data_IF_896503192244
#
_entry.id   IF_896503192244
#
_cell.length_a   1.000
_cell.length_b   1.000
_cell.length_c   1.000
_cell.angle_alpha   90.00
_cell.angle_beta   90.00
_cell.angle_gamma   90.00
#
_symmetry.space_group_name_H-M   'P 1'
#
loop_
_entity.id
_entity.type
_entity.pdbx_description
1 polymer ?
#
# COMPACT_ATOMS: atom_id res chain seq x y z
N UNK A 1 12.01 -16.64 12.60
CA UNK A 1 10.98 -15.87 12.24
C UNK A 1 10.72 -14.94 12.69
N UNK A 2 10.73 -13.64 11.79
CA UNK A 2 11.13 -12.26 11.73
C UNK A 2 9.62 -11.65 12.32
N UNK A 3 9.39 -10.94 13.13
CA UNK A 3 8.40 -10.48 13.51
C UNK A 3 7.74 -9.06 12.73
N UNK A 4 6.42 -8.83 13.17
CA UNK A 4 5.92 -7.64 12.67
C UNK A 4 6.94 -6.45 12.33
N UNK A 5 7.71 -5.51 11.58
CA UNK A 5 8.39 -4.30 11.48
C UNK A 5 7.91 -3.52 12.77
N UNK A 6 7.99 -2.45 13.74
CA UNK A 6 7.55 -1.02 14.26
C UNK A 6 6.95 -0.05 13.50
N UNK A 7 6.14 0.78 13.43
CA UNK A 7 5.90 1.44 13.05
C UNK A 7 6.02 2.88 14.01
N UNK A 8 7.36 3.68 13.25
CA UNK A 8 7.89 5.03 14.10
C UNK A 8 7.99 6.44 13.22
N UNK A 9 7.12 6.39 12.75
CA UNK A 9 6.53 7.58 11.99
C UNK A 9 5.45 7.83 12.42
N UNK A 10 4.89 9.72 11.99
CA UNK A 10 3.88 10.36 12.91
C UNK A 10 2.58 10.05 11.80
N UNK A 11 1.43 9.89 12.38
CA UNK A 11 0.00 9.95 11.33
C UNK A 11 0.32 10.81 10.46
N UNK A 12 -0.17 9.51 9.19
CA UNK A 12 -0.42 10.10 7.98
C UNK A 12 -1.69 10.16 7.60
N UNK A 13 -2.36 11.11 7.04
CA UNK A 13 -3.83 11.47 6.42
C UNK A 13 -4.43 9.89 5.40
N UNK A 14 -6.17 10.14 5.83
CA UNK A 14 -6.64 8.91 4.68
C UNK A 14 -6.05 8.83 3.40
N UNK A 15 -6.36 8.21 2.89
CA UNK A 15 -6.09 7.82 1.55
C UNK A 15 -6.45 6.86 0.59
N UNK A 16 -7.41 7.17 0.06
CA UNK A 16 -8.66 6.15 -0.70
C UNK A 16 -9.32 5.92 -0.15
N UNK A 17 -10.21 6.56 1.28
CA UNK A 17 -10.58 6.19 2.38
C UNK A 17 -10.08 4.88 3.33
N UNK A 18 -8.77 4.86 3.11
CA UNK A 18 -7.91 3.79 3.92
C UNK A 18 -7.62 4.89 5.26
N UNK A 19 -7.66 4.54 6.32
CA UNK A 19 -7.84 4.97 7.57
C UNK A 19 -5.94 5.05 8.06
N UNK A 20 -5.22 5.78 8.83
CA UNK A 20 -4.06 5.22 9.18
C UNK A 20 -3.43 3.94 9.73
N UNK A 21 -4.33 3.33 10.37
CA UNK A 21 -4.07 2.21 10.84
C UNK A 21 -3.99 0.98 9.66
N UNK A 22 -4.79 1.16 9.19
CA UNK A 22 -5.26 0.64 8.06
C UNK A 22 -4.38 0.42 7.08
N UNK A 23 -3.55 1.47 6.67
CA UNK A 23 -2.42 1.59 5.97
C UNK A 23 -1.02 0.96 6.43
N UNK A 24 -0.56 1.19 7.86
CA UNK A 24 -0.02 1.29 8.75
C UNK A 24 0.00 -1.02 8.44
N UNK A 25 -0.91 -1.02 8.80
CA UNK A 25 -1.56 -2.58 8.57
C UNK A 25 -0.80 -3.22 7.34
N UNK A 26 -1.12 -3.05 6.08
CA UNK A 26 -1.16 -2.79 5.23
C UNK A 26 0.21 -3.06 4.68
N UNK A 27 1.36 -2.16 5.54
CA UNK A 27 2.54 -2.18 5.79
C UNK A 27 3.44 -2.75 6.28
N UNK A 28 2.87 -3.60 7.44
CA UNK A 28 3.47 -4.42 8.40
C UNK A 28 3.17 -5.81 7.48
N UNK A 29 2.10 -5.70 7.04
CA UNK A 29 1.98 -7.33 6.36
C UNK A 29 2.84 -7.82 5.18
N UNK A 30 2.84 -6.62 4.31
CA UNK A 30 3.77 -6.50 2.92
C UNK A 30 5.67 -7.02 3.40
N UNK A 31 5.76 -6.20 4.32
CA UNK A 31 7.45 -6.09 4.87
C UNK A 31 7.14 -7.66 5.37
N UNK A 32 6.47 -8.37 6.49
CA UNK A 32 6.26 -9.41 7.18
C UNK A 32 6.43 -10.71 5.85
N UNK A 33 5.63 -10.48 4.87
CA UNK A 33 5.93 -11.64 3.75
C UNK A 33 7.23 -11.83 3.15
N UNK A 34 7.74 -10.12 2.84
CA UNK A 34 8.95 -9.94 2.15
C UNK A 34 10.27 -10.60 3.59
N UNK A 35 10.15 -9.91 4.74
CA UNK A 35 11.23 -10.15 5.77
C UNK A 35 11.63 -11.73 5.69
N UNK A 36 10.42 -12.14 5.33
CA UNK A 36 10.28 -13.95 6.14
C UNK A 36 10.60 -14.81 4.45
N UNK A 37 11.20 -14.07 3.74
CA UNK A 37 10.92 -14.49 2.05
C UNK A 37 9.54 -15.45 1.59
N UNK A 38 8.30 -15.39 1.85
CA UNK A 38 7.11 -15.80 1.75
C UNK A 38 6.62 -14.78 0.24
N UNK A 39 7.70 -13.63 0.43
CA UNK A 39 7.29 -12.39 -0.83
C UNK A 39 8.53 -11.91 -0.90
N UNK A 40 8.37 -11.57 -2.51
CA UNK A 40 9.69 -11.01 -3.32
C UNK A 40 9.51 -9.48 -3.46
N UNK A 41 10.25 -8.87 -3.11
CA UNK A 41 10.13 -7.28 -3.70
C UNK A 41 10.88 -7.00 -5.18
N UNK A 42 9.92 -6.64 -5.81
CA UNK A 42 10.22 -5.97 -7.51
C UNK A 42 11.56 -5.95 -7.55
N UNK A 43 12.23 -6.15 -8.65
CA UNK A 43 13.58 -5.59 -8.59
C UNK A 43 13.80 -4.35 -9.52
N UNK A 44 13.03 -4.12 -9.97
CA UNK A 44 12.19 -3.02 -10.90
C UNK A 44 11.10 -2.05 -10.58
N UNK A 45 11.43 -0.83 -11.06
CA UNK A 45 9.73 -0.06 -11.13
C UNK A 45 8.83 -0.51 -11.90
N UNK A 46 7.96 -0.70 -11.64
CA UNK A 46 6.27 -1.35 -12.75
C UNK A 46 5.87 -0.21 -13.26
N UNK A 47 6.52 1.08 -13.56
CA UNK A 47 5.80 2.41 -14.30
C UNK A 47 7.07 2.63 -15.20
N UNK A 48 8.74 2.81 -14.61
CA UNK A 48 9.61 3.39 -15.39
C UNK A 48 10.32 2.10 -15.80
N UNK A 49 10.20 1.14 -15.44
CA UNK A 49 11.77 -0.28 -15.48
C UNK A 49 12.66 0.57 -14.72
N UNK A 50 13.06 1.44 -13.98
CA UNK A 50 13.95 1.79 -13.02
C UNK A 50 14.54 1.03 -12.20
N UNK A 51 15.83 0.87 -11.70
CA UNK A 51 16.10 -0.30 -10.75
C UNK A 51 16.36 0.60 -9.49
N UNK A 52 16.57 1.86 -9.19
CA UNK A 52 17.14 2.70 -8.23
C UNK A 52 16.13 3.09 -7.22
N UNK A 53 16.51 3.69 -6.16
CA UNK A 53 16.00 4.05 -5.55
C UNK A 53 14.10 3.68 -5.11
N UNK A 54 14.33 2.44 -5.30
CA UNK A 54 12.78 2.02 -4.93
C UNK A 54 12.15 1.69 -3.87
N UNK A 55 11.15 1.96 -4.12
CA UNK A 55 9.49 1.78 -2.83
C UNK A 55 8.78 1.11 -2.78
N UNK A 56 7.85 0.78 -2.18
CA UNK A 56 6.47 -0.45 -2.00
C UNK A 56 5.54 0.99 -2.03
N UNK A 57 4.75 0.46 -2.86
CA UNK A 57 3.19 1.03 -2.63
C UNK A 57 2.22 0.47 -3.01
N UNK A 58 1.21 0.94 -2.01
CA UNK A 58 -0.35 -0.29 -2.08
C UNK A 58 -1.36 1.40 -2.24
N UNK A 59 -2.32 0.87 -3.51
CA UNK A 59 -3.66 1.99 -3.72
C UNK A 59 -4.57 1.40 -2.87
N UNK A 60 -4.17 -0.10 -3.09
CA UNK A 60 -5.58 -0.98 -1.92
C UNK A 60 -4.73 -1.53 -0.97
N UNK A 61 -4.81 -1.07 0.41
CA UNK A 61 -4.40 -1.55 1.75
C UNK A 61 -5.03 -2.68 2.48
N UNK A 62 -5.67 -3.13 1.43
CA UNK A 62 -6.38 -4.82 1.75
C UNK A 62 -6.23 -5.86 1.33
N UNK A 63 -5.14 -5.42 0.15
CA UNK A 63 -3.80 -6.66 -0.59
C UNK A 63 -2.69 -6.33 -0.19
N UNK A 64 -1.88 -7.45 -0.07
CA UNK A 64 -0.58 -7.65 0.26
C UNK A 64 0.32 -7.52 -0.32
N UNK A 65 -0.26 -7.12 -1.98
CA UNK A 65 0.81 -7.37 -3.42
C UNK A 65 1.16 -5.54 -3.83
N UNK A 66 2.39 -5.39 -2.97
CA UNK A 66 2.43 -3.53 -3.36
C UNK A 66 3.00 -3.76 -5.06
N UNK A 67 2.76 -2.32 -5.47
CA UNK A 67 3.69 -1.79 -6.87
C UNK A 67 5.06 -1.79 -5.84
N UNK A 68 5.59 -1.70 -6.66
CA UNK A 68 7.53 -1.29 -6.90
C UNK A 68 7.35 -0.28 -7.38
N UNK A 69 7.58 1.09 -7.31
CA UNK A 69 7.84 2.38 -7.50
C UNK A 69 9.34 2.85 -7.35
N UNK A 70 9.84 3.76 -8.47
CA UNK A 70 11.08 4.68 -7.98
C UNK A 70 10.38 5.63 -7.00
N UNK A 71 11.42 6.17 -6.19
CA UNK A 71 10.92 7.22 -5.39
C UNK A 71 10.19 8.32 -5.72
N UNK A 72 10.94 8.96 -7.01
CA UNK A 72 9.99 9.96 -6.98
C UNK A 72 8.55 9.74 -7.80
N UNK A 73 8.73 8.94 -8.26
CA UNK A 73 7.14 8.10 -8.98
C UNK A 73 6.02 8.19 -7.90
N UNK A 74 6.67 7.25 -6.87
CA UNK A 74 6.07 7.57 -5.54
C UNK A 74 5.45 8.76 -4.67
N UNK A 75 6.42 9.24 -4.60
CA UNK A 75 5.88 10.47 -4.11
C UNK A 75 4.54 11.09 -4.89
N UNK A 76 4.96 11.53 -6.72
CA UNK A 76 4.22 11.85 -7.87
C UNK A 76 2.39 11.43 -7.73
N UNK A 77 2.79 10.13 -7.09
CA UNK A 77 1.29 9.57 -6.78
C UNK A 77 0.52 9.37 -5.60
N UNK A 78 1.67 10.01 -4.89
CA UNK A 78 0.66 10.00 -3.28
C UNK A 78 0.37 11.75 -3.67
N UNK A 79 0.77 12.55 -4.10
CA UNK A 79 0.64 14.31 -4.55
C UNK A 79 -0.44 13.70 -5.56
N UNK A 80 -0.76 13.42 -6.19
CA UNK A 80 -1.65 13.62 -6.82
C UNK A 80 -2.75 14.36 -6.64
N UNK A 81 -3.40 13.89 -5.54
CA UNK A 81 -4.94 14.24 -5.44
C UNK A 81 -4.63 16.36 -5.00
N UNK A 82 -3.27 16.73 -4.74
CA UNK A 82 -2.63 18.05 -4.63
C UNK A 82 -2.26 18.56 -5.57
N UNK A 83 -1.49 17.68 -6.14
CA UNK A 83 0.05 18.24 -7.59
C UNK A 83 -0.75 17.49 -8.46
N UNK A 84 -1.59 17.54 -9.38
CA UNK A 84 -1.94 16.44 -10.45
C UNK A 84 -1.03 16.44 -11.24
N UNK A 85 -0.70 17.59 -11.76
CA UNK A 85 -0.05 17.72 -13.08
C UNK A 85 1.35 16.98 -13.25
N UNK A 86 1.86 16.93 -11.86
CA UNK A 86 3.36 16.03 -12.12
C UNK A 86 3.03 14.35 -11.87
N UNK A 87 1.85 13.84 -11.39
CA UNK A 87 0.94 12.48 -11.84
C UNK A 87 0.86 13.02 -13.46
N UNK A 88 -0.17 13.70 -13.82
CA UNK A 88 -0.34 13.72 -15.42
C UNK A 88 1.03 13.68 -16.44
N UNK A 89 1.89 13.93 -15.89
CA UNK A 89 3.31 14.41 -16.70
C UNK A 89 3.85 12.83 -16.78
N UNK A 90 3.83 11.93 -15.60
CA UNK A 90 4.01 10.33 -15.67
C UNK A 90 3.18 9.57 -16.65
N UNK A 91 1.73 9.81 -16.21
CA UNK A 91 0.80 9.04 -17.16
C UNK A 91 1.14 9.39 -18.70
N UNK A 92 1.42 10.57 -19.26
CA UNK A 92 2.00 11.03 -20.67
C UNK A 92 3.19 10.18 -21.02
N UNK A 93 3.75 9.89 -19.94
CA UNK A 93 5.40 9.94 -20.47
C UNK A 93 5.44 8.45 -20.77
N UNK A 94 4.73 7.52 -19.55
CA UNK A 94 4.66 5.95 -19.28
C UNK A 94 3.69 5.10 -19.66
N UNK A 95 2.58 5.51 -20.12
CA UNK A 95 1.58 5.51 -20.64
C UNK A 95 1.28 4.68 -22.33
N UNK A 96 1.29 3.27 -22.59
CA UNK A 96 0.86 3.02 -23.48
C UNK A 96 -0.36 2.98 -24.37
N UNK A 97 -1.27 2.34 -23.79
CA UNK A 97 -2.71 2.30 -23.97
C UNK A 97 -4.03 2.87 -23.41
N UNK A 98 -3.32 3.58 -21.81
CA UNK A 98 -4.19 4.09 -21.34
C UNK A 98 -4.66 3.20 -20.10
N UNK A 99 -5.01 1.74 -20.37
CA UNK A 99 -5.56 0.86 -19.81
C UNK A 99 -4.55 0.58 -18.91
N UNK A 100 -3.23 0.22 -18.27
CA UNK A 100 -2.18 0.52 -17.63
C UNK A 100 -3.18 1.27 -16.14
N UNK A 101 -2.34 0.37 -15.16
CA UNK A 101 -2.93 0.73 -13.46
C UNK A 101 -2.91 1.79 -13.39
N UNK A 102 -2.13 2.64 -13.02
CA UNK A 102 -1.66 3.69 -13.22
C UNK A 102 -2.18 5.17 -14.29
N UNK A 103 -2.33 4.49 -15.16
CA UNK A 103 -3.33 5.48 -16.05
C UNK A 103 -4.56 5.75 -15.95
N UNK A 104 -4.92 4.39 -15.34
CA UNK A 104 -6.44 4.84 -14.96
C UNK A 104 -7.00 5.48 -13.51
N UNK A 105 -5.86 5.96 -12.56
CA UNK A 105 -6.20 6.15 -11.35
C UNK A 105 -6.94 7.62 -10.91
N UNK A 106 -7.88 7.68 -10.26
CA UNK A 106 -8.38 9.22 -10.09
C UNK A 106 -7.84 9.96 -9.66
N UNK A 107 -7.67 11.51 -10.19
CA UNK A 107 -7.07 12.40 -9.58
C UNK A 107 -7.39 13.07 -8.70
N UNK A 108 -8.38 12.94 -8.12
CA UNK A 108 -9.43 12.92 -7.21
C UNK A 108 -9.31 11.81 -5.68
N UNK A 109 -9.65 12.07 -4.68
CA UNK A 109 -9.61 11.04 -3.45
C UNK A 109 -11.04 10.01 -4.03
N UNK A 110 -11.18 8.91 -3.50
CA UNK A 110 -12.49 8.17 -3.82
C UNK A 110 -12.58 6.74 -2.64
N UNK A 111 -13.34 6.67 -1.98
CA UNK A 111 -13.73 5.71 -1.09
C UNK A 111 -13.38 4.73 -0.96
N UNK A 112 -12.38 4.16 -1.64
CA UNK A 112 -12.22 2.40 -1.98
C UNK A 112 -12.25 1.82 -0.95
N UNK A 113 -11.82 1.63 0.32
CA UNK A 113 -11.85 1.39 1.18
C UNK A 113 -13.34 0.72 1.89
N UNK A 114 -13.97 1.97 1.72
CA UNK A 114 -15.56 2.02 2.18
C UNK A 114 -16.55 1.02 1.30
N UNK A 115 -16.05 1.04 0.12
CA UNK A 115 -16.70 0.24 -0.82
C UNK A 115 -16.00 -1.00 -0.61
N UNK A 116 -14.90 -1.43 -0.74
CA UNK A 116 -14.35 -3.01 -0.30
C UNK A 116 -14.93 -3.49 0.89
N UNK A 117 -15.04 -2.49 1.86
CA UNK A 117 -16.11 -2.83 3.37
C UNK A 117 -17.26 -3.25 2.79
N UNK A 118 -18.50 -2.39 2.11
CA UNK A 118 -19.45 -2.24 1.97
C UNK A 118 -19.83 -3.63 1.13
N UNK A 119 -18.83 -4.14 0.02
CA UNK A 119 -18.64 -5.30 -0.99
C UNK A 119 -18.10 -6.68 0.09
N UNK A 120 -17.52 -6.95 0.92
CA UNK A 120 -16.61 -8.11 1.84
C UNK A 120 -16.84 -7.92 3.07
N UNK A 121 -18.03 -6.84 3.38
CA UNK A 121 -17.88 -6.53 4.74
C UNK A 121 -16.56 -6.38 5.47
N UNK A 122 -16.84 -5.95 6.82
CA UNK A 122 -15.81 -4.98 7.63
C UNK A 122 -14.52 -5.97 7.59
N UNK A 123 -14.68 -7.09 7.73
CA UNK A 123 -13.94 -8.06 8.44
C UNK A 123 -12.41 -8.05 7.16
N UNK A 124 -13.39 -7.44 6.10
CA UNK A 124 -12.03 -7.04 5.21
C UNK A 124 -10.79 -6.06 5.54
N UNK A 125 -10.80 -5.54 6.54
CA UNK A 125 -9.66 -4.45 7.37
C UNK A 125 -8.97 -5.38 8.28
N UNK A 126 -9.46 -6.16 8.69
CA UNK A 126 -8.53 -7.58 8.97
C UNK A 126 -7.55 -8.86 8.07
N UNK A 127 -6.43 -7.72 6.98
CA UNK A 127 -5.89 -7.67 6.05
C UNK A 127 -5.03 -9.44 6.86
N UNK A 128 -4.86 -9.50 7.68
CA UNK A 128 -3.55 -10.17 8.44
C UNK A 128 -4.52 -11.76 8.76
N UNK A 129 -5.58 -12.03 8.39
CA UNK A 129 -6.58 -12.78 8.88
C UNK A 129 -6.70 -13.63 7.77
N UNK A 130 -6.61 -13.23 6.37
CA UNK A 130 -6.25 -13.47 4.90
C UNK A 130 -5.19 -13.35 4.00
N UNK A 131 -4.05 -13.53 4.80
CA UNK A 131 -2.37 -13.46 4.54
C UNK A 131 -2.34 -14.88 3.97
N UNK A 132 -1.63 -14.91 2.57
CA UNK A 132 -1.10 -16.41 2.54
C UNK A 132 0.01 -17.08 2.84
N UNK A 133 -0.19 -17.62 4.22
CA UNK A 133 0.72 -17.61 4.84
C UNK A 133 1.20 -19.26 4.97
N UNK A 134 2.54 -19.73 5.00
CA UNK A 134 2.66 -21.20 4.72
C UNK A 134 1.77 -22.00 6.07
N UNK A 135 0.91 -22.88 6.04
CA UNK A 135 0.68 -23.76 7.24
C UNK A 135 1.40 -23.80 8.47
N UNK A 136 1.08 -23.74 9.40
CA UNK A 136 1.33 -23.28 11.06
C UNK A 136 2.31 -22.18 11.24
N UNK A 137 1.92 -21.10 10.16
CA UNK A 137 2.40 -19.62 11.16
C UNK A 137 1.48 -18.77 11.25
N UNK A 138 2.00 -18.55 12.50
CA UNK A 138 0.92 -17.40 13.70
C UNK A 138 1.44 -15.78 13.22
N UNK A 139 0.79 -15.29 12.80
CA UNK A 139 1.01 -13.92 12.76
C UNK A 139 0.84 -13.27 14.19
N UNK A 140 2.14 -12.18 14.95
CA UNK A 140 2.46 -12.48 15.91
C UNK A 140 1.39 -11.11 16.33
N UNK A 141 0.32 -11.01 16.59
CA UNK A 141 -0.96 -10.48 16.95
C UNK A 141 -0.48 -9.34 18.08
N UNK A 142 -0.06 -9.35 18.99
CA UNK A 142 0.40 -8.08 20.21
C UNK A 142 1.32 -7.59 19.16
N UNK A 143 1.75 -7.55 18.17
CA UNK A 143 2.83 -6.48 17.27
C UNK A 143 1.83 -6.03 15.98
N UNK A 144 1.13 -6.09 15.56
CA UNK A 144 -0.01 -5.45 15.14
C UNK A 144 0.03 -4.64 15.47
N UNK A 145 -0.45 -3.25 14.45
CA UNK A 145 -0.44 -1.81 14.87
C UNK A 145 -1.96 -1.75 15.06
N UNK A 146 -1.53 -0.70 16.25
CA UNK A 146 -2.92 -0.31 17.07
C UNK A 146 -2.84 1.00 17.61
N UNK A 147 -3.51 1.96 16.80
CA UNK A 147 -3.34 3.19 17.75
C UNK A 147 -3.88 3.24 18.86
N UNK A 148 -3.16 3.55 19.76
CA UNK A 148 -3.75 3.59 21.20
C UNK A 148 -4.64 4.62 21.54
N UNK A 149 -5.46 4.28 22.88
CA UNK A 149 -6.63 5.27 23.48
C UNK A 149 -5.30 6.50 23.32
N UNK A 150 -5.82 7.57 23.04
CA UNK A 150 -5.31 8.72 22.99
C UNK A 150 -4.86 9.81 22.07
N UNK A 151 -4.92 9.72 20.78
CA UNK A 151 -4.65 11.10 19.71
C UNK A 151 -6.42 11.08 18.74
N UNK A 152 -7.11 11.68 19.31
CA UNK A 152 -8.31 12.51 18.59
C UNK A 152 -8.04 13.95 19.03
#
# INVERSE_FOLDING_TARGET
MKGLRPWRWDVTPTYNGFVFEERVRGWQLVHFLIDNGWAKRAATCCISGQTTQLRLHSENYYDWRPFTLTHSLHMALHKRFKEPDGWQRIVERYAVTGDEWFARLSLVPVDLAGELRARHGPQIANIFDRAPLPAGVNIPSHQIYRLGPGND
#
